data_IF_298311165632
#
_entry.id   IF_298311165632
#
_cell.length_a   1.000
_cell.length_b   1.000
_cell.length_c   1.000
_cell.angle_alpha   90.00
_cell.angle_beta   90.00
_cell.angle_gamma   90.00
#
_symmetry.space_group_name_H-M   'P 1'
#
loop_
_entity.id
_entity.type
_entity.pdbx_description
1 polymer ?
#
# COMPACT_ATOMS: atom_id res chain seq x y z
N UNK A 1 -15.00 15.92 9.98
CA UNK A 1 -14.81 16.08 8.93
C UNK A 1 -13.27 15.64 8.70
N UNK A 2 -12.24 15.91 9.73
CA UNK A 2 -11.14 15.54 9.84
C UNK A 2 -10.68 13.80 9.18
N UNK A 3 -11.38 13.53 10.17
CA UNK A 3 -11.46 11.44 9.63
C UNK A 3 -11.40 11.25 8.22
N UNK A 4 -12.29 11.85 7.72
CA UNK A 4 -12.71 11.49 6.03
C UNK A 4 -11.86 11.94 5.49
N UNK A 5 -11.19 13.10 5.64
CA UNK A 5 -9.96 14.03 4.44
C UNK A 5 -8.60 13.21 4.83
N UNK A 6 -8.87 12.76 5.64
CA UNK A 6 -7.54 12.27 6.42
C UNK A 6 -7.41 10.82 4.92
N UNK A 7 -8.48 9.74 5.30
CA UNK A 7 -8.84 8.63 4.59
C UNK A 7 -8.60 8.93 3.21
N UNK A 8 -9.21 9.85 2.25
CA UNK A 8 -9.06 10.49 1.16
C UNK A 8 -7.72 10.57 0.87
N UNK A 9 -6.97 11.08 1.76
CA UNK A 9 -5.59 11.59 1.26
C UNK A 9 -4.87 10.35 1.46
N UNK A 10 -4.71 9.53 2.06
CA UNK A 10 -4.12 8.25 2.05
C UNK A 10 -4.78 7.35 1.09
N UNK A 11 -5.73 6.76 0.36
CA UNK A 11 -6.31 6.55 -0.81
C UNK A 11 -5.79 6.90 -1.90
N UNK A 12 -5.46 8.48 -1.80
CA UNK A 12 -5.22 9.51 -3.02
C UNK A 12 -3.52 9.13 -3.00
N UNK A 13 -2.70 9.31 -1.81
CA UNK A 13 -1.10 8.44 -1.70
C UNK A 13 -1.22 7.08 -2.20
N UNK A 14 -2.00 6.32 -1.67
CA UNK A 14 -1.35 4.60 -2.27
C UNK A 14 -2.45 4.58 -3.95
N UNK A 15 -3.32 5.48 -4.10
CA UNK A 15 -3.45 5.47 -6.02
C UNK A 15 -2.54 5.79 -6.49
N UNK A 16 -1.30 6.94 -6.57
CA UNK A 16 -0.23 7.26 -7.22
C UNK A 16 0.34 5.78 -7.35
N UNK A 17 1.00 5.31 -6.54
CA UNK A 17 1.90 4.27 -7.12
C UNK A 17 1.57 2.86 -8.17
N UNK A 18 0.16 2.92 -7.66
CA UNK A 18 -0.93 2.08 -8.37
C UNK A 18 -1.39 2.42 -10.04
N UNK A 19 -1.56 4.12 -9.79
CA UNK A 19 -1.93 4.01 -11.13
C UNK A 19 -0.89 4.91 -12.14
N UNK A 20 0.71 4.35 -11.57
CA UNK A 20 1.83 4.87 -12.43
C UNK A 20 2.27 2.85 -13.07
N UNK A 21 1.71 1.64 -11.86
CA UNK A 21 2.42 0.70 -12.59
C UNK A 21 1.31 0.48 -13.58
N UNK A 22 -0.35 0.40 -13.04
CA UNK A 22 -1.53 -0.07 -14.01
C UNK A 22 -1.23 0.49 -15.27
N UNK A 23 -0.98 2.12 -15.54
CA UNK A 23 -1.32 2.94 -16.95
C UNK A 23 0.21 3.47 -17.18
N UNK A 24 0.53 4.44 -16.20
CA UNK A 24 2.53 5.47 -16.88
C UNK A 24 2.51 4.55 -17.17
N UNK A 25 3.20 3.19 -16.55
CA UNK A 25 4.45 2.47 -17.18
C UNK A 25 3.98 1.45 -18.40
N UNK A 26 2.44 0.91 -18.60
CA UNK A 26 2.30 -0.23 -19.72
C UNK A 26 2.30 1.58 -21.05
N UNK A 27 2.23 2.36 -20.83
CA UNK A 27 1.19 3.85 -21.82
C UNK A 27 2.79 4.12 -22.51
N UNK A 28 3.62 4.28 -21.33
CA UNK A 28 5.28 4.93 -21.59
C UNK A 28 5.85 3.70 -22.18
N UNK A 29 5.79 2.49 -22.15
CA UNK A 29 5.93 0.93 -22.66
C UNK A 29 5.58 1.08 -24.33
N UNK A 30 4.23 1.10 -24.46
CA UNK A 30 3.71 1.44 -25.71
C UNK A 30 3.66 2.16 -26.76
N UNK A 31 4.59 3.51 -26.11
CA UNK A 31 5.30 4.90 -27.23
C UNK A 31 6.61 4.30 -27.19
N UNK A 32 7.34 3.12 -26.49
CA UNK A 32 8.80 2.82 -26.65
C UNK A 32 9.66 3.63 -26.20
N UNK A 33 9.52 4.47 -24.91
CA UNK A 33 9.81 5.10 -23.90
C UNK A 33 10.90 4.39 -22.86
N UNK A 34 11.09 2.89 -23.12
CA UNK A 34 11.48 1.98 -22.61
C UNK A 34 12.30 1.40 -23.70
N UNK A 35 12.36 1.45 -24.97
CA UNK A 35 13.26 0.73 -26.02
C UNK A 35 14.89 0.71 -25.67
N UNK A 36 16.01 -0.08 -25.73
CA UNK A 36 17.19 0.26 -25.55
C UNK A 36 16.84 0.72 -24.10
N UNK A 37 16.67 1.08 -22.95
CA UNK A 37 16.71 1.40 -21.90
C UNK A 37 17.11 -0.10 -21.00
N UNK A 38 17.20 0.40 -19.68
CA UNK A 38 17.77 0.00 -18.53
C UNK A 38 16.31 -0.86 -17.88
N UNK A 39 15.98 -1.77 -17.30
CA UNK A 39 15.09 -2.44 -16.48
C UNK A 39 15.03 -1.19 -15.15
N UNK A 40 16.08 -0.51 -14.93
CA UNK A 40 16.17 0.59 -13.88
C UNK A 40 15.14 2.20 -14.03
N UNK A 41 15.08 2.25 -15.37
CA UNK A 41 13.90 3.31 -15.27
C UNK A 41 12.81 2.96 -14.53
N UNK A 42 11.99 1.68 -15.16
CA UNK A 42 10.15 1.62 -14.74
C UNK A 42 10.53 1.49 -13.43
N UNK A 43 11.76 1.25 -12.90
CA UNK A 43 11.93 0.29 -11.04
C UNK A 43 12.26 1.67 -10.41
N UNK A 44 12.90 3.07 -11.23
CA UNK A 44 13.05 4.49 -10.88
C UNK A 44 11.90 5.04 -10.70
N UNK A 45 10.87 5.08 -11.69
CA UNK A 45 9.61 5.73 -11.85
C UNK A 45 8.42 5.28 -10.54
N UNK A 46 8.45 3.78 -10.54
CA UNK A 46 7.73 3.52 -9.66
C UNK A 46 7.84 3.76 -7.98
N UNK A 47 9.79 3.82 -7.77
CA UNK A 47 10.81 4.04 -6.62
C UNK A 47 9.68 5.68 -6.26
N UNK A 48 10.19 6.48 -7.26
CA UNK A 48 9.55 8.26 -7.42
C UNK A 48 7.77 8.14 -6.98
N UNK A 49 6.81 7.30 -7.66
CA UNK A 49 5.68 7.33 -7.71
C UNK A 49 5.19 6.73 -6.16
N UNK A 50 6.38 5.71 -5.60
CA UNK A 50 5.83 5.26 -4.24
C UNK A 50 6.08 6.07 -3.43
N UNK A 51 7.58 6.61 -3.28
CA UNK A 51 8.01 7.82 -2.38
C UNK A 51 6.57 9.24 -2.03
N UNK A 52 6.50 10.06 -3.48
CA UNK A 52 5.27 10.90 -3.68
C UNK A 52 4.09 10.26 -3.13
N UNK A 53 3.48 9.08 -3.30
CA UNK A 53 2.28 8.29 -2.93
C UNK A 53 2.30 8.45 -1.07
N UNK A 54 3.71 7.91 -0.56
CA UNK A 54 3.90 7.86 0.57
C UNK A 54 3.36 9.09 1.24
N UNK A 55 4.11 10.38 0.66
CA UNK A 55 4.44 11.97 0.95
C UNK A 55 2.93 12.45 1.07
N UNK A 56 1.66 12.11 -0.05
CA UNK A 56 0.39 12.13 0.36
C UNK A 56 -0.14 11.82 1.29
N UNK A 57 0.23 10.45 1.79
CA UNK A 57 -0.83 9.69 2.43
C UNK A 57 -0.42 10.34 3.87
N UNK A 58 0.89 10.57 4.28
CA UNK A 58 1.66 10.97 5.63
C UNK A 58 1.51 12.24 5.30
N UNK A 59 0.78 13.36 4.54
CA UNK A 59 0.03 14.38 5.17
C UNK A 59 -1.37 14.68 5.68
N UNK A 60 -1.45 13.39 5.72
CA UNK A 60 -2.35 13.11 6.80
C UNK A 60 -2.31 12.89 8.34
N UNK A 61 -1.35 13.02 8.93
CA UNK A 61 -1.09 12.47 10.45
C UNK A 61 -0.48 13.87 10.69
N UNK A 62 -0.96 14.67 10.18
CA UNK A 62 -0.68 16.14 11.09
C UNK A 62 -0.16 16.90 10.42
N UNK A 63 -0.06 18.41 11.01
CA UNK A 63 0.95 19.36 10.51
C UNK A 63 2.70 18.91 10.76
N UNK A 64 3.10 19.36 9.40
CA UNK A 64 4.69 19.63 9.30
C UNK A 64 5.23 18.32 7.98
N UNK A 65 6.67 18.04 8.29
CA UNK A 65 7.29 17.36 7.58
C UNK A 65 7.51 15.85 7.21
N UNK A 66 7.11 15.59 8.81
CA UNK A 66 7.68 14.50 9.35
C UNK A 66 6.79 13.27 8.81
N UNK A 67 5.91 13.54 9.08
CA UNK A 67 4.50 12.54 8.87
C UNK A 67 4.59 12.52 6.87
N UNK A 68 4.50 13.25 6.04
CA UNK A 68 4.78 13.05 4.60
C UNK A 68 6.13 11.99 4.22
N UNK A 69 7.05 12.84 4.72
CA UNK A 69 8.61 11.78 5.17
C UNK A 69 8.60 10.94 5.81
N UNK A 70 7.88 10.32 6.27
CA UNK A 70 8.07 8.68 7.06
C UNK A 70 7.19 8.18 5.99
N UNK A 71 6.10 8.49 5.68
CA UNK A 71 5.42 7.91 4.90
C UNK A 71 6.05 7.56 3.32
N UNK A 72 6.68 8.44 3.05
CA UNK A 72 7.76 8.44 1.78
C UNK A 72 8.52 7.44 1.71
N UNK A 73 8.86 7.62 2.98
CA UNK A 73 10.17 6.12 2.73
C UNK A 73 9.59 5.06 3.25
N UNK A 74 8.63 4.89 4.03
CA UNK A 74 7.68 3.79 3.81
C UNK A 74 6.93 2.91 3.05
N UNK A 75 6.19 3.90 2.23
CA UNK A 75 5.79 3.22 1.04
C UNK A 75 7.15 2.81 -0.42
N UNK A 76 8.03 3.91 -0.33
CA UNK A 76 9.64 3.57 -1.78
C UNK A 76 10.13 2.11 -0.67
N UNK A 77 10.06 1.91 0.19
CA UNK A 77 10.67 0.45 0.67
C UNK A 77 9.75 -0.46 0.57
N UNK A 78 8.43 -0.41 1.20
CA UNK A 78 7.56 -1.73 1.46
C UNK A 78 6.51 -1.69 0.55
N UNK A 79 6.36 -1.02 -0.01
CA UNK A 79 5.11 -0.74 -1.72
C UNK A 79 5.38 -1.59 -2.36
N UNK A 80 6.92 -2.29 -2.24
CA UNK A 80 7.45 -3.22 -3.68
C UNK A 80 6.87 -4.90 -3.40
N UNK A 81 6.97 -5.32 -1.74
CA UNK A 81 6.19 -6.65 -1.79
C UNK A 81 4.97 -6.88 -2.20
N UNK A 82 3.56 -5.51 -1.84
CA UNK A 82 2.19 -5.99 -2.35
C UNK A 82 2.69 -6.08 -4.21
N UNK A 83 3.44 -4.74 -4.83
CA UNK A 83 3.73 -4.91 -6.30
C UNK A 83 4.26 -6.25 -6.61
N UNK A 84 5.05 -6.34 -6.11
CA UNK A 84 6.16 -7.62 -6.64
C UNK A 84 4.75 -9.37 -6.75
N UNK A 85 4.54 -9.13 -5.36
CA UNK A 85 3.44 -10.04 -5.42
C UNK A 85 2.35 -10.18 -6.80
N UNK A 86 1.38 -9.01 -6.53
CA UNK A 86 0.57 -8.66 -7.68
C UNK A 86 0.84 -8.74 -8.88
N UNK A 87 2.22 -8.58 -9.25
CA UNK A 87 3.05 -8.21 -10.61
C UNK A 87 3.07 -9.70 -11.01
N UNK A 88 3.44 -10.50 -10.01
CA UNK A 88 3.72 -12.34 -10.06
C UNK A 88 2.36 -13.12 -10.25
N UNK A 89 1.27 -12.76 -9.95
CA UNK A 89 0.08 -13.18 -9.83
C UNK A 89 -0.20 -14.14 -11.22
N UNK A 90 -0.40 -13.40 -12.46
CA UNK A 90 -0.77 -13.99 -13.58
C UNK A 90 0.39 -15.48 -13.90
N UNK A 91 1.30 -14.94 -13.36
CA UNK A 91 2.38 -16.32 -13.29
C UNK A 91 2.41 -17.73 -12.66
N UNK A 92 1.81 -17.32 -11.27
CA UNK A 92 1.55 -18.10 -10.29
C UNK A 92 0.42 -18.63 -10.27
N UNK A 93 -0.57 -17.78 -11.25
CA UNK A 93 -2.16 -18.53 -11.34
C UNK A 93 -1.74 -19.77 -12.37
N UNK A 94 -1.97 -20.85 -11.95
CA UNK A 94 -1.32 -22.02 -12.90
C UNK A 94 -0.35 -23.26 -12.59
N UNK A 95 0.49 -22.68 -11.43
CA UNK A 95 1.35 -23.57 -11.11
C UNK A 95 1.73 -23.47 -9.68
N UNK A 96 0.75 -22.78 -8.97
CA UNK A 96 0.38 -23.17 -7.67
C UNK A 96 -0.53 -23.34 -7.23
N UNK A 97 -0.62 -24.34 -6.31
CA UNK A 97 -2.35 -24.60 -5.58
C UNK A 97 -2.62 -23.99 -5.00
N UNK A 98 -3.95 -23.99 -5.06
CA UNK A 98 -5.25 -22.78 -3.91
C UNK A 98 -5.04 -22.37 -2.67
N UNK A 99 -4.09 -23.61 -1.99
CA UNK A 99 -3.98 -23.63 -1.06
C UNK A 99 -2.81 -22.58 -0.67
N UNK A 100 -1.46 -22.84 -1.63
CA UNK A 100 -0.29 -22.00 -1.24
C UNK A 100 -1.01 -20.34 -1.86
N UNK A 101 -1.38 -20.26 -2.24
CA UNK A 101 -2.19 -18.92 -2.96
C UNK A 101 -2.84 -17.97 -1.66
N UNK A 102 -3.61 -18.96 -1.07
CA UNK A 102 -4.74 -18.75 -0.19
C UNK A 102 -4.09 -18.49 1.01
N UNK A 103 -2.54 -18.93 1.33
CA UNK A 103 -2.02 -18.34 2.34
C UNK A 103 -0.61 -17.88 2.20
N UNK A 104 -0.21 -17.52 1.31
CA UNK A 104 0.83 -16.82 0.65
C UNK A 104 0.79 -15.41 0.63
N UNK A 105 -0.46 -15.14 -0.25
CA UNK A 105 -0.86 -14.09 -0.76
C UNK A 105 -1.33 -13.39 0.61
N UNK A 106 -2.08 -13.59 1.52
CA UNK A 106 -2.79 -13.00 2.85
C UNK A 106 -1.35 -12.91 3.53
N UNK A 107 -0.61 -13.48 3.86
CA UNK A 107 0.71 -13.58 4.84
C UNK A 107 1.44 -12.20 4.09
N UNK A 108 1.61 -12.18 2.66
CA UNK A 108 2.84 -10.85 2.33
C UNK A 108 1.90 -9.66 2.11
N UNK A 109 0.64 -9.42 2.08
CA UNK A 109 0.10 -8.36 1.85
C UNK A 109 -0.14 -7.80 3.69
N UNK A 110 -0.26 -8.85 5.07
CA UNK A 110 -0.45 -8.65 6.07
C UNK A 110 0.92 -8.09 6.56
N UNK A 111 2.06 -8.64 6.00
CA UNK A 111 3.55 -8.18 6.70
C UNK A 111 3.96 -6.61 6.15
N UNK A 112 3.58 -6.74 4.65
CA UNK A 112 3.76 -5.12 3.70
C UNK A 112 2.94 -4.14 4.32
N UNK A 113 2.33 -4.53 4.88
CA UNK A 113 0.66 -3.28 5.01
C UNK A 113 0.88 -2.89 6.97
N UNK A 114 1.42 -3.87 7.59
CA UNK A 114 1.72 -4.23 8.98
C UNK A 114 2.78 -3.32 9.10
N UNK A 115 4.08 -3.18 8.37
CA UNK A 115 5.10 -3.10 8.62
C UNK A 115 4.56 -1.15 7.85
N UNK A 116 3.92 -1.30 6.89
CA UNK A 116 4.11 0.72 6.26
C UNK A 116 2.84 0.98 7.61
N UNK A 117 2.19 0.66 8.07
CA UNK A 117 1.62 1.02 9.33
C UNK A 117 2.31 1.40 10.49
N UNK A 118 3.46 0.39 10.89
CA UNK A 118 4.37 0.06 11.80
C UNK A 118 5.35 1.82 11.50
N UNK A 119 5.63 1.05 10.57
CA UNK A 119 7.55 2.49 9.99
C UNK A 119 6.47 4.11 10.11
N UNK A 120 5.30 3.91 9.62
CA UNK A 120 4.84 5.32 9.16
C UNK A 120 4.33 6.01 10.03
N UNK A 121 3.81 5.36 11.19
CA UNK A 121 3.20 5.68 12.95
C UNK A 121 4.69 6.15 13.51
N UNK A 122 5.58 5.05 13.43
CA UNK A 122 6.69 5.47 14.50
C UNK A 122 7.87 6.33 13.71
N UNK A 123 7.84 6.91 12.35
CA UNK A 123 8.47 7.75 12.36
C UNK A 123 7.40 9.11 11.96
N UNK A 124 6.48 9.07 12.53
CA UNK A 124 5.54 10.62 12.19
C UNK A 124 5.61 11.16 13.73
N UNK A 125 6.32 10.69 14.63
CA UNK A 125 6.03 11.23 15.76
C UNK A 125 5.10 10.78 17.02
N UNK A 126 4.07 10.12 16.28
CA UNK A 126 2.79 10.01 17.33
C UNK A 126 3.54 8.98 18.48
N UNK A 127 4.69 9.24 18.74
CA UNK A 127 4.58 9.07 20.45
C UNK A 127 5.49 10.45 21.01
N UNK A 128 4.94 11.99 20.62
CA UNK A 128 5.88 13.20 20.66
C UNK A 128 4.73 13.74 21.81
N UNK A 129 3.82 13.17 22.78
CA UNK A 129 2.83 13.63 23.35
C UNK A 129 2.86 13.24 24.54
N UNK A 130 3.09 13.62 25.85
CA UNK A 130 3.71 13.22 27.07
C UNK A 130 3.71 12.02 27.29
N UNK A 131 5.28 11.58 27.93
CA UNK A 131 5.71 10.44 28.54
C UNK A 131 4.33 9.54 29.26
N UNK A 132 3.43 9.03 29.09
CA UNK A 132 2.81 8.16 29.79
C UNK A 132 3.50 6.95 29.56
N UNK A 133 3.99 6.21 30.77
CA UNK A 133 4.82 4.82 30.06
C UNK A 133 3.60 3.61 29.69
N UNK A 134 3.67 3.73 28.35
CA UNK A 134 2.56 2.48 27.80
C UNK A 134 1.83 3.15 26.18
N UNK A 135 2.10 4.66 26.27
CA UNK A 135 0.83 5.27 25.19
C UNK A 135 1.61 5.16 23.76
N UNK A 136 2.88 5.33 23.45
CA UNK A 136 3.68 5.44 22.17
C UNK A 136 3.49 3.85 21.43
N UNK A 137 4.32 3.08 21.91
CA UNK A 137 4.19 1.56 21.04
C UNK A 137 2.69 0.90 21.34
N UNK A 138 2.22 1.39 22.04
CA UNK A 138 0.65 0.35 22.01
C UNK A 138 -0.11 1.34 20.47
N UNK A 139 0.08 2.57 20.27
CA UNK A 139 -0.39 3.40 19.00
C UNK A 139 0.46 2.79 18.10
N UNK A 140 1.49 2.47 18.30
CA UNK A 140 2.10 1.95 16.67
C UNK A 140 1.96 0.45 16.23
N UNK A 141 1.80 -0.33 17.68
CA UNK A 141 1.17 -1.96 17.65
C UNK A 141 0.05 -1.85 16.74
N UNK A 142 -0.86 -0.67 17.51
CA UNK A 142 -2.27 -0.51 16.88
C UNK A 142 -2.53 -0.53 15.42
N UNK A 143 -1.46 0.61 14.95
CA UNK A 143 -1.89 1.01 13.34
C UNK A 143 -1.26 -0.10 12.77
N UNK A 144 0.11 -0.70 13.32
CA UNK A 144 0.50 -1.53 12.70
C UNK A 144 -0.50 -2.87 12.22
N UNK A 145 -1.45 -3.04 13.30
CA UNK A 145 -2.42 -4.09 13.13
C UNK A 145 -3.30 -3.68 12.53
N UNK A 146 -3.91 -2.22 12.28
CA UNK A 146 -4.94 -2.16 11.61
C UNK A 146 -4.47 -2.44 10.14
N UNK A 147 -3.95 -1.75 9.66
CA UNK A 147 -3.04 -2.05 8.18
C UNK A 147 -2.49 -3.16 8.17
N UNK A 148 -2.34 -3.91 8.93
CA UNK A 148 -1.90 -5.87 8.67
C UNK A 148 -3.76 -6.22 8.64
N UNK A 149 -4.54 -6.27 9.48
CA UNK A 149 -5.85 -6.70 8.94
C UNK A 149 -6.27 -6.33 7.86
N UNK A 150 -6.24 -4.79 7.51
CA UNK A 150 -7.16 -4.26 6.28
C UNK A 150 -5.87 -4.92 4.87
N UNK A 151 -4.58 -5.22 5.15
CA UNK A 151 -3.71 -6.12 4.11
C UNK A 151 -4.54 -7.87 4.13
N UNK A 152 -4.84 -8.11 5.24
CA UNK A 152 -5.07 -9.79 5.25
C UNK A 152 -6.08 -9.79 4.25
N UNK A 153 -7.49 -8.75 4.67
CA UNK A 153 -8.59 -8.52 3.51
C UNK A 153 -8.20 -8.63 2.03
N UNK A 154 -7.45 -7.78 1.53
CA UNK A 154 -6.86 -7.51 0.49
C UNK A 154 -6.19 -8.52 -0.42
N UNK A 155 -5.57 -9.28 0.54
CA UNK A 155 -4.67 -10.78 0.23
C UNK A 155 -5.75 -11.69 -0.12
N UNK A 156 -6.70 -11.85 0.85
CA UNK A 156 -7.56 -12.68 0.79
C UNK A 156 -8.68 -12.46 -0.65
N UNK A 157 -8.88 -10.84 -0.67
CA UNK A 157 -9.44 -10.65 -2.21
C UNK A 157 -8.79 -11.11 -3.18
N UNK A 158 -7.44 -10.82 -3.11
CA UNK A 158 -6.69 -11.07 -4.65
C UNK A 158 -6.07 -12.48 -4.93
N UNK A 159 -6.24 -13.57 -3.65
CA UNK A 159 -6.59 -14.55 -3.81
C UNK A 159 -7.69 -15.48 -4.46
N UNK A 160 -8.87 -14.79 -3.67
CA UNK A 160 -10.09 -15.25 -4.93
C UNK A 160 -10.10 -15.04 -6.25
N UNK A 161 -9.91 -13.71 -6.41
CA UNK A 161 -9.96 -13.43 -7.36
C UNK A 161 -8.69 -13.88 -8.83
N UNK A 162 -7.71 -14.48 -8.16
CA UNK A 162 -6.68 -15.03 -8.78
C UNK A 162 -6.64 -16.44 -8.88
N UNK A 163 -7.60 -17.03 -8.34
CA UNK A 163 -7.96 -18.47 -8.32
C UNK A 163 -9.55 -18.63 -9.05
N UNK A 164 -10.01 -17.52 -9.10
CA UNK A 164 -11.34 -17.44 -10.41
C UNK A 164 -10.93 -17.00 -12.03
N UNK A 165 -9.73 -16.99 -12.24
CA UNK A 165 -8.73 -16.88 -13.54
C UNK A 165 -7.49 -17.59 -13.65
N UNK A 166 -7.17 -19.13 -13.41
CA UNK A 166 -6.18 -18.98 -13.96
C UNK A 166 -4.95 -18.76 -14.86
N UNK A 167 -3.83 -18.57 -15.57
CA UNK A 167 -3.16 -18.63 -16.45
C UNK A 167 -3.80 -16.90 -17.27
N UNK A 168 -4.64 -16.38 -16.64
CA UNK A 168 -5.30 -15.07 -17.64
C UNK A 168 -4.14 -14.35 -18.01
N UNK A 169 -4.22 -13.70 -19.38
CA UNK A 169 -3.52 -13.29 -19.54
C UNK A 169 -4.07 -11.91 -20.51
N UNK A 170 -3.41 -11.07 -21.13
CA UNK A 170 -4.36 -9.97 -21.52
C UNK A 170 -5.52 -9.12 -20.73
N UNK A 171 -6.97 -9.46 -21.30
CA UNK A 171 -7.60 -8.75 -20.82
C UNK A 171 -8.37 -8.88 -18.67
N UNK A 172 -8.21 -10.63 -19.13
CA UNK A 172 -8.04 -11.13 -17.80
C UNK A 172 -7.28 -10.66 -16.82
N UNK A 173 -6.30 -10.65 -17.42
CA UNK A 173 -4.84 -10.72 -16.42
C UNK A 173 -4.77 -8.99 -15.83
N UNK A 174 -5.29 -7.98 -16.75
CA UNK A 174 -5.25 -6.61 -16.48
C UNK A 174 -6.39 -6.39 -15.50
N UNK A 175 -7.62 -7.42 -15.74
CA UNK A 175 -8.71 -6.86 -14.78
C UNK A 175 -8.08 -7.68 -12.95
N UNK A 176 -7.26 -8.59 -13.25
CA UNK A 176 -6.59 -9.08 -12.00
C UNK A 176 -6.12 -7.98 -11.20
N UNK A 177 -5.12 -7.55 -11.87
CA UNK A 177 -4.34 -6.39 -11.34
C UNK A 177 -5.06 -5.22 -11.29
N UNK A 178 -6.43 -4.76 -11.87
CA UNK A 178 -7.02 -4.15 -11.59
C UNK A 178 -7.28 -3.96 -10.24
N UNK A 179 -8.58 -5.64 -9.56
CA UNK A 179 -8.84 -5.57 -8.89
C UNK A 179 -8.22 -5.56 -7.34
N UNK A 180 -6.42 -6.12 -7.76
CA UNK A 180 -5.89 -6.10 -6.33
C UNK A 180 -5.09 -4.55 -6.26
N UNK A 181 -5.21 -3.58 -7.15
CA UNK A 181 -4.66 -2.36 -7.14
C UNK A 181 -6.04 -1.71 -6.01
N UNK A 182 -7.07 -2.27 -6.56
CA UNK A 182 -8.50 -1.95 -5.71
C UNK A 182 -8.39 -2.02 -4.73
N UNK A 183 -7.79 -3.31 -4.27
CA UNK A 183 -7.59 -4.20 -2.34
C UNK A 183 -6.73 -3.18 -1.63
N UNK A 184 -5.83 -2.59 -2.46
CA UNK A 184 -4.20 -2.31 -2.00
C UNK A 184 -4.79 -0.48 -1.63
N UNK A 185 -6.11 0.05 -2.56
CA UNK A 185 -6.09 1.28 -1.90
C UNK A 185 -6.67 1.21 -0.99
N UNK A 186 -7.70 -0.11 -0.62
CA UNK A 186 -9.18 -0.15 0.14
C UNK A 186 -8.24 -0.05 1.42
N UNK A 187 -7.45 -1.28 1.59
CA UNK A 187 -6.55 -1.15 2.97
C UNK A 187 -5.63 -0.36 3.32
N UNK A 188 -5.13 0.80 2.30
CA UNK A 188 -4.67 2.23 2.66
C UNK A 188 -5.69 3.15 3.01
N UNK A 189 -7.00 3.10 2.49
CA UNK A 189 -8.20 4.39 2.93
C UNK A 189 -8.54 3.56 4.98
N UNK A 190 -8.68 2.40 4.59
CA UNK A 190 -9.22 1.89 6.39
C UNK A 190 -7.54 2.20 7.39
N UNK A 191 -6.48 2.26 7.02
CA UNK A 191 -5.59 2.82 7.48
C UNK A 191 -5.41 4.67 7.58
N UNK A 192 -5.58 4.90 6.97
CA UNK A 192 -5.92 6.50 7.18
C UNK A 192 -7.15 6.84 7.87
N UNK A 193 -8.29 6.32 7.46
CA UNK A 193 -9.35 7.00 9.01
C UNK A 193 -8.76 6.80 10.37
N UNK A 194 -7.90 5.22 10.36
CA UNK A 194 -7.84 5.26 11.89
C UNK A 194 -6.50 6.32 12.19
N UNK A 195 -5.60 6.88 11.02
CA UNK A 195 -4.64 7.44 11.65
C UNK A 195 -5.39 9.11 11.86
N UNK A 196 -6.22 9.45 11.11
CA UNK A 196 -6.88 10.67 11.02
C UNK A 196 -8.02 10.57 12.22
N UNK A 197 -7.99 9.11 12.67
CA UNK A 197 -9.18 9.30 13.92
C UNK A 197 -8.48 9.43 15.62
N UNK A 198 -7.29 9.18 15.25
CA UNK A 198 -6.15 9.36 16.68
C UNK A 198 -5.67 10.53 16.43
N UNK A 199 -5.51 11.10 16.16
CA UNK A 199 -5.20 12.80 15.40
C UNK A 199 -6.25 13.86 16.15
N UNK A 200 -7.20 13.77 16.54
CA UNK A 200 -8.38 14.66 17.04
C UNK A 200 -7.52 14.82 18.19
N UNK A 201 -6.93 16.32 18.33
CA UNK A 201 -6.50 16.93 19.60
C UNK A 201 -7.65 17.34 20.95
N UNK A 202 -8.62 17.32 20.28
CA UNK A 202 -9.43 17.79 20.89
C UNK A 202 -10.28 16.44 22.93
N UNK A 203 -9.65 15.29 22.50
CA UNK A 203 -10.28 14.43 23.49
C UNK A 203 -11.72 14.82 24.01
N UNK A 204 -12.09 14.80 23.39
CA UNK A 204 -13.82 15.16 23.54
C UNK A 204 -14.62 14.61 22.31
#
# INVERSE_FOLDING_TARGET
>A
MARRRGAARFAAGTLIPVAVWLIALPALGAVGFFTGSSFARPIGLLLIASAAGGAVAGSATGPGWRGPLAFALAFAALIWAPLLVVSSLPALAGRESLRELAIGLPLGFVLAYGLIGAFGSALSGHGGGEPHPGSGWARIAIAGFVFAAAGLLSGLLVAVVSSLAPGASGLAGFAINLVAGAACVTASAAGGWWIAGGSDPSGR
#
